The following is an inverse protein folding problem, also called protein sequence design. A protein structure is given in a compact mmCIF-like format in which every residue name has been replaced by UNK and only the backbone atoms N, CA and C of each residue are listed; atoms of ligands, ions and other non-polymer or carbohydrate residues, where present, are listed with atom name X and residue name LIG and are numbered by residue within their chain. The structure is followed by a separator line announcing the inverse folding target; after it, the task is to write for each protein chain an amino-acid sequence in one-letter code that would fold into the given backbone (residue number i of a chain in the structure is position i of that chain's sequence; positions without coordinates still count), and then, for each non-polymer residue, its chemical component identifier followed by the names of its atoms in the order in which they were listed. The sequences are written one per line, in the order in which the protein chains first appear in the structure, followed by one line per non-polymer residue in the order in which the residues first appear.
data_IF_884117342502
#
_entry.id   IF_884117342502
#
_cell.length_a   1.000
_cell.length_b   1.000
_cell.length_c   1.000
_cell.angle_alpha   90.00
_cell.angle_beta   90.00
_cell.angle_gamma   90.00
#
_symmetry.space_group_name_H-M   'P 1'
#
loop_
_entity.id
_entity.type
_entity.pdbx_description
1 polymer ?
#
# COMPACT_ATOMS: atom_id res chain seq x y z
N UNK A 1 12.82 -12.66 -15.82
CA UNK A 1 11.88 -11.65 -15.52
C UNK A 1 12.55 -10.88 -14.57
N UNK A 2 12.28 -9.44 -15.44
CA UNK A 2 12.30 -8.04 -14.63
C UNK A 2 11.06 -7.86 -13.30
N UNK A 3 12.09 -8.07 -12.10
CA UNK A 3 11.14 -7.51 -11.04
C UNK A 3 10.52 -6.48 -11.21
N UNK A 4 9.09 -6.65 -10.98
CA UNK A 4 8.47 -4.95 -10.94
C UNK A 4 9.04 -4.14 -10.01
N UNK A 5 8.66 -2.93 -10.27
CA UNK A 5 9.54 -2.69 -9.18
C UNK A 5 8.51 -1.90 -7.92
N UNK A 6 9.37 -2.19 -6.89
CA UNK A 6 8.55 -2.52 -5.25
C UNK A 6 7.65 -0.85 -5.40
N UNK A 7 6.92 -0.81 -4.43
CA UNK A 7 6.12 0.37 -3.96
C UNK A 7 6.10 -0.25 -2.49
N UNK A 8 5.44 0.97 -1.61
CA UNK A 8 4.55 1.08 -0.18
C UNK A 8 3.32 1.43 -0.54
N UNK A 9 2.45 0.35 0.13
CA UNK A 9 0.54 1.08 0.34
C UNK A 9 0.35 2.23 1.04
N UNK A 10 1.25 2.15 2.20
CA UNK A 10 1.05 3.23 3.48
C UNK A 10 1.98 4.59 3.07
N UNK A 11 2.26 5.09 2.22
CA UNK A 11 3.65 5.79 1.61
C UNK A 11 4.75 6.01 2.02
N UNK A 12 5.82 6.60 1.54
CA UNK A 12 6.94 6.48 1.54
C UNK A 12 7.67 6.66 2.94
N UNK A 13 7.19 7.37 3.53
CA UNK A 13 7.53 7.96 5.28
C UNK A 13 8.15 6.13 6.13
N UNK A 14 8.02 5.38 5.75
CA UNK A 14 8.34 3.56 6.11
C UNK A 14 9.52 3.52 5.59
N UNK A 15 9.85 3.69 4.76
CA UNK A 15 11.20 3.85 3.71
C UNK A 15 12.44 4.46 4.81
N UNK A 16 12.08 5.69 4.60
CA UNK A 16 12.52 6.99 5.59
C UNK A 16 13.19 6.54 7.10
N UNK A 17 11.93 5.89 7.27
CA UNK A 17 12.56 5.32 8.89
C UNK A 17 12.79 4.43 9.28
N UNK A 18 13.06 3.09 7.97
CA UNK A 18 13.67 1.98 7.97
C UNK A 18 14.90 2.42 7.87
N UNK A 19 15.36 3.03 6.58
CA UNK A 19 16.79 3.43 6.60
C UNK A 19 17.87 4.14 7.24
N UNK A 20 16.77 5.11 7.84
CA UNK A 20 17.17 5.73 9.13
C UNK A 20 17.76 4.86 10.45
N UNK A 21 16.58 3.97 10.66
CA UNK A 21 16.98 2.74 11.60
C UNK A 21 18.33 2.16 11.45
N UNK A 22 17.81 1.60 10.08
CA UNK A 22 19.27 0.57 9.72
C UNK A 22 20.83 1.75 9.46
N UNK A 23 20.82 2.84 9.55
CA UNK A 23 22.00 3.54 9.71
C UNK A 23 22.83 3.74 11.13
N UNK A 24 21.85 3.69 12.07
CA UNK A 24 22.01 3.70 13.45
C UNK A 24 22.41 2.10 13.97
N UNK A 25 21.43 1.59 13.73
CA UNK A 25 21.87 0.17 13.89
C UNK A 25 21.27 -1.24 12.74
N UNK A 26 22.02 -1.59 12.40
CA UNK A 26 21.94 -2.74 11.27
C UNK A 26 22.45 -4.03 12.20
N UNK A 27 21.00 -4.81 12.30
CA UNK A 27 20.59 -6.10 12.16
C UNK A 27 21.35 -7.12 11.53
N UNK A 28 22.06 -8.35 12.08
CA UNK A 28 22.28 -9.19 10.79
C UNK A 28 20.95 -9.61 10.08
N UNK A 29 19.61 -9.65 10.46
CA UNK A 29 18.59 -9.96 9.61
C UNK A 29 17.58 -9.34 9.92
N UNK A 30 16.79 -8.68 9.06
CA UNK A 30 15.69 -7.42 8.72
C UNK A 30 15.07 -8.55 8.13
N UNK A 31 14.04 -8.93 9.02
CA UNK A 31 12.65 -9.68 8.69
C UNK A 31 11.18 -8.81 8.82
N UNK A 32 10.16 -8.94 8.13
CA UNK A 32 8.83 -8.55 8.52
C UNK A 32 8.70 -8.13 10.48
N UNK A 33 9.17 -9.10 10.96
CA UNK A 33 8.78 -9.72 12.31
C UNK A 33 9.88 -8.13 13.02
N UNK A 34 11.39 -7.33 12.67
CA UNK A 34 11.97 -6.92 13.20
C UNK A 34 11.30 -5.76 12.77
N UNK A 35 10.70 -5.19 11.59
CA UNK A 35 9.66 -3.75 11.35
C UNK A 35 9.08 -4.07 12.19
N UNK A 36 8.23 -5.36 12.53
CA UNK A 36 7.00 -4.59 13.65
C UNK A 36 7.78 -4.45 15.25
N UNK A 37 8.69 -4.96 15.30
CA UNK A 37 9.59 -4.79 17.03
C UNK A 37 9.42 -3.44 17.08
N UNK A 38 10.25 -2.91 15.59
CA UNK A 38 10.40 -1.18 15.50
C UNK A 38 8.88 -0.60 15.17
N UNK A 39 8.28 -1.02 15.12
CA UNK A 39 7.11 0.08 14.91
C UNK A 39 6.77 0.14 13.49
N UNK A 40 7.12 -0.09 12.71
CA UNK A 40 6.88 0.82 11.30
C UNK A 40 6.54 -0.25 10.44
N UNK A 41 5.78 0.62 9.57
CA UNK A 41 5.11 -0.34 8.64
C UNK A 41 4.18 -1.19 9.02
N UNK A 42 3.28 -1.05 10.25
CA UNK A 42 2.34 -1.75 10.40
C UNK A 42 1.40 -2.48 9.11
N UNK A 43 1.36 -3.70 9.07
CA UNK A 43 0.47 -4.59 8.09
C UNK A 43 1.29 -4.34 6.40
N UNK A 44 2.60 -3.36 6.56
CA UNK A 44 2.95 -3.01 5.48
C UNK A 44 4.69 -3.82 5.61
N UNK A 45 4.93 -4.65 6.38
CA UNK A 45 6.47 -4.74 6.87
C UNK A 45 6.80 -5.44 5.24
N UNK A 46 6.34 -5.96 4.64
CA UNK A 46 6.54 -7.12 3.30
C UNK A 46 7.16 -6.07 2.39
N UNK A 47 6.24 -5.10 2.00
CA UNK A 47 6.69 -4.24 0.94
C UNK A 47 8.10 -3.67 0.94
N UNK A 48 8.10 -3.40 2.46
CA UNK A 48 9.39 -2.84 3.04
C UNK A 48 10.70 -3.95 2.64
N UNK A 49 10.20 -4.99 3.15
CA UNK A 49 11.50 -5.74 2.71
C UNK A 49 11.72 -5.58 1.39
N UNK A 50 10.70 -6.53 0.63
CA UNK A 50 10.62 -6.30 -1.03
C UNK A 50 11.56 -4.96 -1.50
N UNK A 51 11.34 -3.87 -0.97
CA UNK A 51 12.03 -2.31 -1.69
C UNK A 51 13.53 -2.36 -0.78
N UNK A 52 14.06 -2.72 0.43
CA UNK A 52 15.18 -3.35 0.76
C UNK A 52 15.77 -4.25 -0.32
N UNK A 53 15.38 -5.60 -0.69
CA UNK A 53 15.86 -6.35 -1.41
C UNK A 53 16.37 -5.91 -2.65
N UNK A 54 15.38 -5.30 -3.76
CA UNK A 54 15.39 -4.80 -4.89
C UNK A 54 16.75 -3.55 -5.04
N UNK A 55 16.89 -2.73 -4.10
CA UNK A 55 18.02 -2.12 -3.82
C UNK A 55 19.32 -2.66 -3.00
N UNK A 56 19.45 -4.18 -3.20
CA UNK A 56 20.32 -4.72 -2.72
C UNK A 56 20.93 -4.94 -1.46
N UNK A 57 20.24 -4.61 -0.69
CA UNK A 57 20.23 -3.53 0.89
C UNK A 57 20.10 -5.42 1.80
N UNK A 58 19.42 -6.23 1.53
CA UNK A 58 19.19 -7.26 1.52
C UNK A 58 19.10 -8.38 0.70
N UNK A 59 19.34 -9.29 1.09
CA UNK A 59 19.42 -10.56 0.26
C UNK A 59 18.04 -11.16 0.17
N UNK A 60 18.12 -12.06 -0.49
CA UNK A 60 16.50 -13.12 -0.37
C UNK A 60 16.32 -13.97 0.65
N UNK A 61 16.94 -13.88 1.95
CA UNK A 61 17.04 -14.49 2.68
C UNK A 61 16.75 -13.18 4.17
N UNK A 62 16.37 -11.82 3.29
CA UNK A 62 16.89 -10.90 5.13
C UNK A 62 17.82 -10.75 5.56
N UNK A 63 18.88 -11.22 4.83
CA UNK A 63 20.20 -11.00 5.54
C UNK A 63 20.92 -9.84 5.12
N UNK A 64 21.62 -8.55 5.63
CA UNK A 64 22.36 -7.81 5.05
C UNK A 64 23.62 -8.07 4.06
N UNK A 65 23.35 -7.24 2.97
CA UNK A 65 24.60 -7.70 1.94
C UNK A 65 25.81 -6.87 2.40
N UNK A 66 26.85 -7.31 1.63
CA UNK A 66 28.62 -7.02 2.05
C UNK A 66 28.25 -5.44 1.18
N UNK A 67 27.56 -5.15 0.28
CA UNK A 67 27.58 -4.08 -0.39
C UNK A 67 26.75 -3.01 0.68
N UNK A 68 25.53 -3.46 0.97
CA UNK A 68 25.14 -2.16 2.07
C UNK A 68 25.72 -2.11 3.44
N UNK A 69 26.21 -3.33 3.67
CA UNK A 69 27.24 -3.45 5.08
C UNK A 69 28.17 -1.96 5.18
N UNK A 70 28.96 -2.19 3.93
CA UNK A 70 30.07 -0.74 3.50
C UNK A 70 29.39 0.21 3.41
N UNK A 71 28.01 0.52 2.78
CA UNK A 71 27.17 1.73 2.64
C UNK A 71 26.99 1.79 4.31
N UNK A 72 25.98 1.19 4.64
CA UNK A 72 25.67 1.83 6.19
C UNK A 72 26.37 2.38 7.43
N UNK A 73 28.03 1.75 7.25
CA UNK A 73 28.21 1.64 8.22
C UNK A 73 29.55 2.99 8.14
N UNK A 74 28.95 3.74 6.77
CA UNK A 74 29.79 5.17 7.11
C UNK A 74 29.21 6.36 8.12
N UNK A 75 29.84 6.69 8.31
CA UNK A 75 29.84 7.82 9.51
C UNK A 75 29.19 9.13 8.80
N UNK A 76 29.79 9.51 8.39
CA UNK A 76 29.39 10.68 7.55
C UNK A 76 28.31 10.79 6.40
N UNK A 77 27.49 11.81 6.61
CA UNK A 77 26.37 11.79 5.17
C UNK A 77 26.63 12.08 3.86
N UNK A 78 27.50 12.56 3.57
CA UNK A 78 28.06 12.63 1.99
C UNK A 78 28.33 10.96 1.85
N UNK A 79 29.26 10.31 2.17
CA UNK A 79 29.71 8.85 1.65
C UNK A 79 28.64 7.82 1.92
N UNK A 80 27.58 8.36 2.74
CA UNK A 80 26.40 7.01 3.10
C UNK A 80 25.38 7.55 1.65
N UNK A 81 25.18 8.90 1.53
CA UNK A 81 24.11 9.29 0.43
C UNK A 81 24.71 8.76 -0.44
N UNK A 82 25.95 8.99 -1.25
CA UNK A 82 27.01 8.67 -2.35
C UNK A 82 26.50 6.66 -2.62
N UNK A 83 26.98 6.41 -1.55
CA UNK A 83 26.70 4.59 -1.51
C UNK A 83 25.46 4.37 -1.63
N UNK A 84 24.41 4.77 -0.85
CA UNK A 84 22.90 4.72 -1.23
C UNK A 84 22.75 4.99 -2.83
N UNK A 85 23.06 5.98 -3.61
CA UNK A 85 22.67 6.54 -4.83
C UNK A 85 23.28 5.32 -5.78
N UNK A 86 24.44 4.74 -5.14
CA UNK A 86 25.16 3.78 -6.07
C UNK A 86 24.25 2.00 -6.01
N UNK A 87 23.73 2.13 -4.85
CA UNK A 87 22.65 1.34 -4.80
C UNK A 87 21.51 0.91 -5.76
N UNK A 88 20.79 2.62 -5.51
CA UNK A 88 19.59 2.86 -6.25
C UNK A 88 19.88 3.03 -7.36
N UNK A 89 20.46 3.74 -7.71
CA UNK A 89 20.96 3.79 -9.65
C UNK A 89 21.44 2.41 -10.08
N UNK A 90 21.76 1.49 -9.30
CA UNK A 90 22.32 0.07 -9.70
C UNK A 90 20.88 -0.82 -9.94
N UNK A 91 20.29 -0.56 -9.01
CA UNK A 91 18.55 -1.25 -8.83
C UNK A 91 17.70 -0.30 -10.16
N UNK A 92 17.69 0.75 -10.47
CA UNK A 92 16.39 1.59 -11.08
C UNK A 92 17.96 1.57 -12.25
N UNK A 93 18.35 0.80 -12.43
CA UNK A 93 18.82 0.99 -14.10
C UNK A 93 18.76 1.42 -15.22
N UNK A 94 17.68 0.50 -15.32
CA UNK A 94 16.69 0.83 -16.73
C UNK A 94 16.06 3.09 -16.51
N UNK A 95 15.51 3.32 -15.53
CA UNK A 95 15.59 4.54 -15.43
C UNK A 95 16.49 5.59 -15.52
N UNK A 96 17.92 5.38 -14.99
CA UNK A 96 19.18 6.02 -15.52
C UNK A 96 19.36 5.63 -16.44
N UNK A 97 19.31 4.94 -17.62
CA UNK A 97 19.74 4.36 -18.82
C UNK A 97 18.99 5.42 -19.76
N UNK A 98 17.53 5.80 -19.38
CA UNK A 98 17.09 6.63 -20.04
C UNK A 98 17.00 8.27 -19.65
N UNK A 99 16.94 8.38 -18.46
CA UNK A 99 17.07 9.79 -18.32
C UNK A 99 18.40 10.04 -17.45
N UNK A 100 19.60 9.55 -17.84
CA UNK A 100 20.90 9.42 -16.85
C UNK A 100 20.49 10.57 -15.62
N UNK A 101 21.65 11.13 -15.28
CA UNK A 101 21.48 11.71 -13.68
C UNK A 101 20.32 12.31 -13.58
N UNK A 102 19.64 13.57 -14.99
CA UNK A 102 18.48 13.92 -14.43
C UNK A 102 17.65 13.15 -13.80
N UNK A 103 17.44 11.51 -14.20
CA UNK A 103 16.12 10.62 -13.62
C UNK A 103 16.12 10.84 -11.87
N UNK A 104 17.37 11.53 -11.06
CA UNK A 104 17.18 12.15 -9.97
C UNK A 104 16.18 12.99 -9.59
N UNK A 105 15.68 14.33 -10.76
CA UNK A 105 14.98 15.36 -10.87
C UNK A 105 13.88 15.67 -11.66
N UNK A 106 13.46 14.21 -11.65
CA UNK A 106 11.93 13.69 -12.47
C UNK A 106 10.82 14.28 -11.79
N UNK A 107 9.93 15.25 -12.46
CA UNK A 107 8.67 15.47 -12.13
C UNK A 107 8.37 13.76 -11.47
N UNK A 108 7.28 13.78 -10.67
CA UNK A 108 5.87 12.61 -10.19
C UNK A 108 5.60 12.35 -11.08
N UNK A 109 4.77 13.29 -12.28
CA UNK A 109 4.19 12.88 -13.08
C UNK A 109 4.83 12.44 -14.61
N UNK A 110 6.51 12.41 -14.50
CA UNK A 110 7.24 11.64 -15.02
C UNK A 110 7.65 10.10 -14.97
N UNK A 111 7.96 10.01 -13.61
CA UNK A 111 8.13 8.98 -12.69
C UNK A 111 7.26 8.03 -13.07
N UNK A 112 5.93 8.26 -12.66
CA UNK A 112 4.42 7.68 -12.95
C UNK A 112 4.69 6.90 -14.13
N UNK A 113 4.82 8.50 -15.27
CA UNK A 113 4.48 7.57 -16.55
C UNK A 113 5.76 6.82 -16.79
N UNK A 114 7.33 6.75 -16.31
CA UNK A 114 8.28 5.64 -16.56
C UNK A 114 7.82 4.75 -15.85
N UNK A 115 7.57 4.20 -14.59
CA UNK A 115 6.35 3.04 -13.74
C UNK A 115 5.86 2.37 -14.34
N UNK A 116 4.75 3.44 -14.84
CA UNK A 116 3.47 2.84 -15.70
C UNK A 116 4.01 1.88 -16.94
N UNK A 117 4.93 2.46 -18.00
CA UNK A 117 5.56 2.03 -19.11
C UNK A 117 6.19 1.01 -18.93
N UNK A 118 7.21 0.99 -17.78
CA UNK A 118 7.73 -0.77 -18.01
C UNK A 118 7.32 -1.34 -16.88
N UNK A 119 6.28 -1.39 -16.23
CA UNK A 119 5.30 -2.39 -15.02
C UNK A 119 3.98 -3.12 -15.59
N UNK A 120 3.51 -2.49 -16.50
CA UNK A 120 2.60 -2.46 -16.66
C UNK A 120 1.50 -2.15 -15.63
N UNK A 121 1.38 -1.01 -14.89
CA UNK A 121 1.08 -0.94 -13.49
C UNK A 121 -0.41 0.53 -13.62
N UNK A 122 -1.22 -0.15 -12.55
CA UNK A 122 -2.52 1.10 -13.07
C UNK A 122 -1.72 2.75 -12.02
N UNK A 123 -2.68 3.45 -12.48
CA UNK A 123 -2.21 4.93 -12.12
C UNK A 123 -1.96 4.69 -10.55
N UNK A 124 -2.55 4.11 -10.08
CA UNK A 124 -2.26 4.07 -8.17
C UNK A 124 -1.40 3.26 -7.57
N UNK A 125 -0.57 2.18 -8.60
CA UNK A 125 0.71 1.95 -8.50
C UNK A 125 1.80 2.83 -8.81
N UNK A 126 1.54 3.25 -10.13
CA UNK A 126 2.66 3.84 -10.57
C UNK A 126 2.67 5.05 -9.89
N UNK A 127 1.73 6.04 -9.37
CA UNK A 127 2.04 6.66 -8.11
C UNK A 127 2.53 6.36 -6.57
N UNK A 128 2.51 5.12 -6.33
CA UNK A 128 3.15 4.41 -5.37
C UNK A 128 4.67 3.98 -5.63
N UNK A 129 4.96 3.38 -6.74
CA UNK A 129 6.17 3.61 -7.13
C UNK A 129 7.04 4.47 -7.54
N UNK A 130 6.60 5.50 -7.81
CA UNK A 130 6.96 7.11 -8.27
C UNK A 130 7.58 7.42 -6.66
N UNK A 131 6.66 7.74 -5.83
CA UNK A 131 6.70 8.10 -4.65
C UNK A 131 7.97 7.13 -3.61
N UNK A 132 7.91 5.82 -4.14
CA UNK A 132 9.31 4.85 -3.47
C UNK A 132 10.09 4.99 -3.49
N UNK A 133 10.78 5.50 -5.07
CA UNK A 133 12.09 6.15 -5.65
C UNK A 133 12.28 7.72 -5.26
N UNK A 134 10.97 8.55 -5.01
CA UNK A 134 11.80 9.78 -4.57
C UNK A 134 12.13 9.89 -3.10
N UNK A 135 11.51 8.53 -2.13
CA UNK A 135 12.06 8.54 -1.12
C UNK A 135 13.67 8.36 -0.86
N UNK A 136 13.20 7.10 -1.79
CA UNK A 136 14.97 7.07 -2.28
C UNK A 136 15.85 7.48 -2.52
N UNK A 137 15.90 8.62 -3.31
CA UNK A 137 16.32 9.78 -3.90
C UNK A 137 16.67 10.37 -2.73
N UNK A 138 15.53 11.19 -2.15
CA UNK A 138 16.12 12.10 -0.94
C UNK A 138 16.92 11.27 0.46
N UNK A 139 17.07 10.03 0.69
CA UNK A 139 17.72 9.87 0.96
C UNK A 139 19.26 9.40 0.85
N UNK A 140 19.27 9.52 -0.69
CA UNK A 140 20.51 9.39 -1.06
C UNK A 140 20.95 10.77 -1.28
N UNK A 141 20.45 11.85 -1.13
CA UNK A 141 20.63 13.11 -0.87
C UNK A 141 20.10 14.32 -2.33
N UNK A 142 19.06 13.84 -3.19
CA UNK A 142 18.53 13.95 -3.86
C UNK A 142 17.49 14.31 -4.39
N UNK A 143 16.90 15.60 -3.51
CA UNK A 143 15.65 16.43 -2.82
C UNK A 143 15.18 16.35 -1.77
N UNK A 144 13.98 16.37 -1.29
CA UNK A 144 13.67 16.89 -0.08
C UNK A 144 12.49 14.90 0.37
N UNK A 145 13.25 14.55 1.27
CA UNK A 145 12.67 13.09 1.90
C UNK A 145 11.11 13.78 2.01
N UNK A 146 10.02 12.67 1.94
CA UNK A 146 8.97 13.11 2.52
C UNK A 146 8.19 13.03 3.82
N UNK A 147 8.25 14.01 4.09
CA UNK A 147 7.67 13.84 5.86
C UNK A 147 7.00 12.80 6.17
N UNK A 148 8.15 12.26 7.44
CA UNK A 148 7.41 11.12 7.81
C UNK A 148 5.90 11.17 8.45
N UNK A 149 4.98 10.19 8.13
CA UNK A 149 3.58 9.74 8.37
C UNK A 149 3.46 9.49 9.68
N UNK A 150 3.73 10.41 10.56
CA UNK A 150 2.92 9.72 11.82
C UNK A 150 1.74 9.13 11.93
N UNK A 151 1.63 7.53 12.10
CA UNK A 151 0.35 7.07 12.09
C UNK A 151 -0.03 7.95 13.79
N UNK A 152 -1.32 8.56 13.60
CA UNK A 152 -2.17 8.84 14.38
C UNK A 152 -2.42 7.47 14.70
N UNK A 153 -2.84 6.69 16.08
CA UNK A 153 -3.79 5.49 16.50
C UNK A 153 -4.85 5.95 15.72
N UNK A 154 -5.67 4.44 14.72
CA UNK A 154 -6.91 4.61 14.20
C UNK A 154 -8.06 5.01 15.64
N UNK A 155 -7.77 5.96 16.17
CA UNK A 155 -8.77 6.41 17.32
C UNK A 155 -9.16 7.55 17.07
N UNK A 156 -10.79 7.76 16.93
CA UNK A 156 -11.60 9.16 16.76
C UNK A 156 -12.34 9.37 15.56
N UNK A 157 -12.86 8.65 14.69
CA UNK A 157 -14.01 9.19 13.68
C UNK A 157 -14.67 10.32 14.32
N UNK A 158 -13.74 11.78 14.28
CA UNK A 158 -15.02 12.80 14.68
C UNK A 158 -15.65 13.02 13.78
N UNK A 159 -17.15 12.82 14.47
CA UNK A 159 -18.32 12.67 13.75
C UNK A 159 -18.38 14.29 13.62
N UNK A 160 -18.28 15.22 12.61
CA UNK A 160 -18.95 16.23 12.30
C UNK A 160 -20.63 16.44 12.00
N UNK A 161 -20.91 16.75 13.67
CA UNK A 161 -22.33 17.12 13.30
C UNK A 161 -22.65 18.18 12.67
N UNK A 162 -23.76 18.09 11.58
CA UNK A 162 -23.95 19.14 10.37
C UNK A 162 -24.51 20.21 11.20
N UNK A 163 -25.25 20.60 9.45
CA UNK A 163 -26.10 21.99 9.59
C UNK A 163 -26.24 21.75 7.95
N UNK A 164 -27.62 22.68 7.45
CA UNK A 164 -28.35 21.62 6.45
C UNK A 164 -28.47 23.00 5.44
N UNK A 165 -29.26 22.43 4.19
CA UNK A 165 -29.83 23.30 3.37
C UNK A 165 -28.93 24.05 1.91
N UNK A 166 -28.58 23.49 1.01
CA UNK A 166 -29.71 24.02 -0.53
C UNK A 166 -29.63 23.20 -1.30
N UNK A 167 -30.64 23.24 -1.75
CA UNK A 167 -31.77 21.97 -2.61
C UNK A 167 -31.40 22.81 -4.07
N UNK A 168 -30.28 22.24 -5.12
CA UNK A 168 -30.96 22.58 -6.68
C UNK A 168 -31.41 21.74 -7.33
N UNK A 169 -33.00 21.74 -7.27
CA UNK A 169 -33.60 21.00 -8.71
C UNK A 169 -32.65 20.56 -9.88
N UNK A 170 -33.33 19.51 -10.03
CA UNK A 170 -33.43 18.58 -11.69
C UNK A 170 -34.50 17.85 -11.46
N UNK A 171 -35.17 18.60 -12.80
CA UNK A 171 -36.55 17.55 -13.74
C UNK A 171 -36.41 16.01 -13.86
N UNK A 172 -37.64 15.24 -13.91
CA UNK A 172 -37.72 13.99 -13.79
C UNK A 172 -38.01 13.25 -15.25
N UNK A 173 -37.13 12.16 -15.21
CA UNK A 173 -37.65 10.69 -16.31
C UNK A 173 -37.93 9.60 -15.35
N UNK A 174 -38.77 8.65 -16.02
CA UNK A 174 -39.48 8.04 -15.45
C UNK A 174 -39.31 6.75 -14.48
N UNK A 175 -39.52 5.89 -13.88
CA UNK A 175 -39.49 5.03 -12.78
C UNK A 175 -40.51 4.15 -13.28
N UNK A 176 -39.96 3.14 -13.56
CA UNK A 176 -41.26 1.88 -14.23
C UNK A 176 -41.86 1.34 -13.29
N UNK A 177 -43.10 0.98 -12.56
CA UNK A 177 -43.77 0.67 -11.42
C UNK A 177 -43.74 -0.64 -11.55
N UNK A 178 -43.45 -1.53 -10.63
CA UNK A 178 -44.16 -2.90 -9.96
C UNK A 178 -44.42 -2.89 -8.63
N UNK A 179 -45.45 -3.35 -8.65
CA UNK A 179 -46.18 -3.20 -7.28
C UNK A 179 -46.01 -4.42 -6.20
N UNK A 180 -46.15 -4.55 -4.98
CA UNK A 180 -46.49 -4.93 -3.80
C UNK A 180 -45.70 -6.36 -3.40
N UNK A 181 -46.30 -6.67 -2.52
CA UNK A 181 -46.66 -6.32 -1.08
C UNK A 181 -45.20 -6.30 0.05
N UNK A 182 -45.98 -5.78 0.97
CA UNK A 182 -45.33 -5.41 2.47
C UNK A 182 -45.70 -6.73 2.92
N UNK A 183 -44.93 -7.50 4.33
CA UNK A 183 -45.66 -8.34 5.37
C UNK A 183 -44.89 -7.64 6.79
N UNK A 184 -46.13 -7.29 7.44
CA UNK A 184 -46.04 -6.33 8.73
C UNK A 184 -45.15 -7.31 9.82
N UNK A 185 -44.94 -6.12 10.92
CA UNK A 185 -45.24 -6.90 12.48
C UNK A 185 -44.11 -7.72 12.90
N UNK A 186 -43.24 -7.37 14.06
CA UNK A 186 -42.62 -7.66 15.37
C UNK A 186 -42.02 -6.79 16.15
N UNK A 187 -42.63 -5.88 16.65
CA UNK A 187 -42.31 -5.06 17.70
C UNK A 187 -42.26 -5.40 19.02
N UNK A 188 -40.83 -5.56 19.26
CA UNK A 188 -40.36 -6.12 20.78
C UNK A 188 -39.36 -5.26 21.22
N UNK A 189 -40.04 -3.91 22.22
CA UNK A 189 -38.85 -3.41 23.02
C UNK A 189 -39.23 -4.62 24.24
N UNK A 190 -37.42 -4.68 24.33
CA UNK A 190 -37.01 -5.65 25.68
C UNK A 190 -35.75 -5.24 26.18
N UNK A 191 -35.89 -4.61 27.20
CA UNK A 191 -34.23 -4.11 27.95
C UNK A 191 -34.32 -5.80 28.41
N UNK A 192 -32.66 -6.42 27.98
CA UNK A 192 -32.21 -7.80 27.83
C UNK A 192 -30.61 -7.39 27.95
N UNK A 193 -30.20 -7.04 29.25
CA UNK A 193 -28.46 -7.24 28.97
C UNK A 193 -28.23 -8.88 28.19
N UNK A 194 -28.23 -9.06 27.11
CA UNK A 194 -27.31 -10.09 27.55
C UNK A 194 -26.06 -10.53 26.06
N UNK A 195 -25.23 -11.26 26.15
CA UNK A 195 -24.08 -11.77 25.53
C UNK A 195 -23.92 -11.17 24.05
N UNK A 196 -22.52 -11.04 23.72
CA UNK A 196 -21.41 -10.64 22.58
C UNK A 196 -22.19 -11.56 21.66
N UNK A 197 -22.95 -10.75 20.64
CA UNK A 197 -22.65 -11.09 19.36
C UNK A 197 -21.99 -10.89 18.60
N UNK A 198 -20.61 -11.70 17.85
CA UNK A 198 -19.86 -11.16 17.71
C UNK A 198 -20.27 -11.38 15.96
N UNK A 199 -20.61 -10.12 15.85
CA UNK A 199 -21.36 -9.86 13.81
C UNK A 199 -19.71 -10.23 13.42
N UNK A 200 -20.07 -11.44 12.59
CA UNK A 200 -19.16 -11.24 11.53
C UNK A 200 -19.12 -10.75 10.27
N UNK A 201 -18.30 -9.93 9.99
CA UNK A 201 -18.46 -9.34 8.58
C UNK A 201 -17.53 -9.61 7.47
N UNK A 202 -17.89 -10.88 6.69
CA UNK A 202 -16.85 -11.90 5.37
C UNK A 202 -16.94 -10.75 4.39
N UNK A 203 -15.96 -10.28 3.70
CA UNK A 203 -15.42 -9.54 2.63
C UNK A 203 -15.21 -10.80 1.83
N UNK A 204 -15.77 -11.06 0.65
CA UNK A 204 -15.05 -12.50 -0.59
C UNK A 204 -14.96 -11.89 -2.02
N UNK A 205 -13.98 -11.46 -2.13
CA UNK A 205 -13.50 -10.74 -3.48
C UNK A 205 -13.32 -11.98 -4.23
N UNK A 206 -13.89 -12.31 -5.21
CA UNK A 206 -13.66 -13.26 -6.59
C UNK A 206 -13.56 -12.75 -7.74
N UNK A 207 -12.25 -13.41 -8.58
CA UNK A 207 -11.89 -12.84 -9.16
C UNK A 207 -12.55 -13.78 -10.54
N UNK A 208 -13.47 -12.95 -11.64
CA UNK A 208 -14.15 -13.91 -12.37
C UNK A 208 -13.16 -14.18 -13.63
N UNK A 209 -13.29 -15.30 -14.17
CA UNK A 209 -12.64 -15.26 -15.41
C UNK A 209 -13.23 -14.58 -16.53
N UNK A 210 -13.19 -13.89 -17.78
CA UNK A 210 -14.03 -13.05 -18.65
C UNK A 210 -14.71 -13.91 -19.26
N UNK A 211 -14.60 -15.47 -19.65
CA UNK A 211 -15.11 -16.06 -20.26
C UNK A 211 -16.32 -17.40 -19.72
N UNK A 212 -16.87 -16.64 -18.71
CA UNK A 212 -17.87 -17.89 -17.67
C UNK A 212 -18.92 -17.30 -18.02
N UNK A 213 -19.53 -18.75 -17.88
CA UNK A 213 -20.84 -19.10 -18.73
C UNK A 213 -21.98 -18.77 -17.17
N UNK A 214 -22.99 -18.00 -17.71
CA UNK A 214 -23.92 -18.41 -16.33
C UNK A 214 -24.25 -19.15 -15.34
N UNK A 215 -24.22 -20.44 -15.27
CA UNK A 215 -23.99 -21.74 -14.91
C UNK A 215 -23.06 -21.94 -14.25
N UNK A 216 -21.83 -21.43 -14.32
CA UNK A 216 -21.29 -21.28 -13.52
C UNK A 216 -20.71 -20.46 -12.44
N UNK A 217 -21.57 -18.74 -12.63
CA UNK A 217 -22.32 -18.14 -11.68
C UNK A 217 -23.11 -18.34 -11.02
N UNK A 218 -24.16 -19.39 -11.24
CA UNK A 218 -24.61 -20.08 -10.68
C UNK A 218 -24.19 -20.93 -9.71
N UNK A 219 -23.69 -21.97 -9.80
CA UNK A 219 -22.69 -22.77 -9.11
C UNK A 219 -22.08 -22.10 -7.69
N UNK A 220 -21.37 -20.83 -8.40
CA UNK A 220 -20.31 -20.19 -7.38
C UNK A 220 -20.97 -19.63 -5.95
N UNK A 221 -22.20 -19.14 -6.28
CA UNK A 221 -22.87 -18.24 -5.60
C UNK A 221 -24.08 -19.14 -5.05
N UNK A 222 -24.66 -20.68 -5.36
CA UNK A 222 -25.04 -21.62 -4.69
C UNK A 222 -24.31 -22.17 -3.40
N UNK A 223 -22.99 -22.32 -3.89
CA UNK A 223 -21.88 -23.08 -3.21
C UNK A 223 -21.53 -22.33 -1.68
N UNK A 224 -21.60 -20.85 -1.80
CA UNK A 224 -21.52 -19.55 -1.17
C UNK A 224 -22.47 -19.81 -0.19
N UNK A 225 -23.69 -19.82 -0.82
CA UNK A 225 -24.89 -19.29 0.27
C UNK A 225 -25.37 -20.63 1.51
N UNK A 226 -24.90 -21.87 0.69
CA UNK A 226 -24.92 -23.57 1.43
C UNK A 226 -23.93 -23.09 2.50
N UNK A 227 -22.40 -22.67 2.46
CA UNK A 227 -21.25 -23.18 3.15
C UNK A 227 -21.18 -22.00 3.94
N UNK A 228 -22.25 -20.85 3.81
CA UNK A 228 -21.98 -19.60 4.83
C UNK A 228 -23.03 -19.36 5.78
N UNK A 229 -24.64 -19.70 5.53
CA UNK A 229 -25.55 -20.12 5.52
C UNK A 229 -25.83 -21.30 6.81
N UNK A 230 -24.90 -22.67 6.55
CA UNK A 230 -24.93 -23.60 7.71
C UNK A 230 -24.09 -23.82 8.34
N UNK A 231 -23.12 -22.65 8.75
CA UNK A 231 -22.18 -22.29 10.41
C UNK A 231 -23.11 -21.53 11.34
#
# INVERSE_FOLDING_TARGET
MASKHPYTSSGSGAVVQTITHLKKSFPVTVTADTLKKLGIAPNNETYIIGILRFIGVLDDGGNKTSKATSVFTKHNAEDFQKGLSDLVESAYKDLFALHGKDAWDLSTDQLISFFRGADHTSDLVGKRQAQTFRALAALSGHGEPPKPIVTKPAGGRKATKGDPAKLKKSAPTPVVKTDMPATSNGNGSGSGVDRGDVGLTVRIEINLPASGDQETYDRIFKSIRENLLRG
#
